data_IF_369109217815
#
_entry.id   IF_369109217815
#
_cell.length_a   1.000
_cell.length_b   1.000
_cell.length_c   1.000
_cell.angle_alpha   90.00
_cell.angle_beta   90.00
_cell.angle_gamma   90.00
#
_symmetry.space_group_name_H-M   'P 1'
#
loop_
_entity.id
_entity.type
_entity.pdbx_description
1 polymer ?
#
# COMPACT_ATOMS: atom_id res chain seq x y z
N UNK A 1 14.96 -11.06 0.34
CA UNK A 1 13.90 -10.41 0.11
C UNK A 1 12.92 -10.02 -1.38
N UNK A 2 14.01 -10.34 -2.58
CA UNK A 2 13.61 -10.46 -3.76
C UNK A 2 12.07 -11.14 -3.83
N UNK A 3 11.27 -11.99 -3.34
CA UNK A 3 9.94 -12.13 -3.60
C UNK A 3 9.31 -11.39 -3.24
N UNK A 4 9.24 -11.13 -2.60
CA UNK A 4 8.38 -9.77 -1.77
C UNK A 4 8.55 -8.59 -2.64
N UNK A 5 9.42 -8.43 -2.94
CA UNK A 5 9.91 -7.32 -3.89
C UNK A 5 9.08 -7.46 -5.29
N UNK A 6 9.32 -8.37 -6.11
CA UNK A 6 8.38 -9.25 -7.27
C UNK A 6 6.89 -9.01 -6.74
N UNK A 7 6.25 -9.82 -5.48
CA UNK A 7 4.93 -9.54 -5.49
C UNK A 7 4.78 -7.74 -5.49
N UNK A 8 5.02 -6.81 -4.98
CA UNK A 8 4.78 -5.49 -4.63
C UNK A 8 5.04 -5.20 -6.32
N UNK A 9 6.14 -5.54 -6.78
CA UNK A 9 5.71 -4.78 -8.06
C UNK A 9 4.49 -5.69 -9.49
N UNK A 10 4.25 -7.01 -8.90
CA UNK A 10 3.01 -7.15 -9.62
C UNK A 10 1.36 -6.95 -8.93
N UNK A 11 1.40 -6.67 -7.85
CA UNK A 11 0.31 -5.95 -7.55
C UNK A 11 0.60 -4.11 -7.58
N UNK A 12 1.87 -3.52 -7.79
CA UNK A 12 1.57 -2.07 -8.89
C UNK A 12 1.50 -2.18 -9.99
N UNK A 13 1.64 -3.09 -10.76
CA UNK A 13 1.02 -3.48 -12.43
C UNK A 13 -0.58 -3.63 -12.69
N UNK A 14 -0.91 -4.65 -11.62
CA UNK A 14 -2.53 -5.07 -11.51
C UNK A 14 -2.89 -3.68 -10.77
N UNK A 15 -2.60 -3.08 -9.91
CA UNK A 15 -3.70 -1.52 -10.27
C UNK A 15 -3.15 -0.37 -10.56
N UNK A 16 -2.22 -0.42 -11.69
CA UNK A 16 -1.75 0.47 -12.88
C UNK A 16 -2.77 0.10 -13.70
N UNK A 17 -3.01 -1.27 -13.92
CA UNK A 17 -4.10 -1.62 -15.14
C UNK A 17 -5.49 -1.54 -14.98
N UNK A 18 -5.74 -1.45 -13.22
CA UNK A 18 -7.15 -1.01 -13.21
C UNK A 18 -7.17 0.29 -13.37
N UNK A 19 -6.29 1.32 -12.98
CA UNK A 19 -6.49 2.70 -12.99
C UNK A 19 -6.56 3.34 -14.89
N UNK A 20 -6.02 2.63 -15.17
CA UNK A 20 -5.62 3.11 -16.75
C UNK A 20 -5.78 2.31 -17.61
N UNK A 21 -5.72 0.86 -17.46
CA UNK A 21 -5.83 -0.19 -18.44
C UNK A 21 -7.00 -0.67 -18.95
N UNK A 22 -7.92 -0.50 -17.98
CA UNK A 22 -9.02 -0.94 -18.45
C UNK A 22 -9.81 0.66 -18.81
N UNK A 23 -10.87 0.11 -19.83
CA UNK A 23 -11.77 1.27 -20.34
C UNK A 23 -12.65 1.91 -19.74
N UNK A 24 -13.14 1.89 -18.49
CA UNK A 24 -13.62 2.45 -17.21
C UNK A 24 -12.46 2.23 -16.33
N UNK A 25 -12.09 2.92 -15.51
CA UNK A 25 -11.29 3.42 -14.84
C UNK A 25 -12.01 2.67 -13.45
N UNK A 26 -11.23 1.65 -12.90
CA UNK A 26 -11.80 1.18 -11.49
C UNK A 26 -11.09 1.35 -10.71
N UNK A 27 -11.61 1.92 -9.00
CA UNK A 27 -10.79 2.11 -7.96
C UNK A 27 -11.27 1.18 -7.04
N UNK A 28 -10.30 0.36 -6.19
CA UNK A 28 -10.46 -0.84 -5.11
C UNK A 28 -11.01 -0.66 -4.26
N UNK A 29 -10.44 0.40 -3.41
CA UNK A 29 -10.90 0.57 -1.78
C UNK A 29 -10.71 0.08 -1.20
N UNK A 30 -9.71 -1.40 -1.22
CA UNK A 30 -9.41 -2.33 -0.40
C UNK A 30 -8.13 -3.03 -0.73
N UNK A 31 -7.19 -2.53 -1.05
CA UNK A 31 -6.13 -3.07 -1.06
C UNK A 31 -5.04 -2.96 0.48
N UNK A 32 -4.54 -4.48 0.69
CA UNK A 32 -4.26 -4.92 2.08
C UNK A 32 -3.46 -6.30 1.67
N UNK A 33 -3.00 -6.69 2.03
CA UNK A 33 -2.28 -7.80 1.97
C UNK A 33 -3.01 -9.15 1.68
N UNK A 34 -4.41 -8.94 2.43
CA UNK A 34 -5.49 -10.24 3.29
C UNK A 34 -6.16 -10.21 1.72
N UNK A 35 -6.39 -9.38 0.79
CA UNK A 35 -6.55 -9.19 -0.65
C UNK A 35 -5.30 -9.90 -1.68
N UNK A 36 -4.86 -9.98 -1.33
CA UNK A 36 -3.48 -10.25 -2.66
C UNK A 36 -3.09 -11.66 -2.73
N UNK A 37 -4.06 -12.33 -3.39
CA UNK A 37 -3.84 -14.35 -3.54
C UNK A 37 -2.53 -14.16 -3.96
N UNK A 38 -1.76 -15.59 -3.99
CA UNK A 38 -0.89 -16.36 -4.52
C UNK A 38 -1.47 -16.80 -5.36
N UNK A 39 -0.56 -17.29 -6.39
CA UNK A 39 -0.68 -18.61 -7.18
C UNK A 39 0.33 -19.49 -7.00
N UNK A 40 0.65 -20.94 -7.85
CA UNK A 40 1.80 -21.46 -7.70
C UNK A 40 2.76 -21.05 -7.81
N UNK A 41 2.86 -20.18 -8.91
CA UNK A 41 4.51 -19.59 -9.06
C UNK A 41 4.80 -18.32 -7.81
N UNK A 42 3.94 -17.93 -7.31
CA UNK A 42 3.72 -17.30 -6.04
C UNK A 42 3.88 -15.49 -7.18
N UNK A 43 2.80 -15.84 -8.27
CA UNK A 43 2.23 -14.49 -8.76
C UNK A 43 1.11 -13.74 -8.35
N UNK A 44 1.35 -12.52 -8.15
CA UNK A 44 -0.28 -11.62 -7.06
C UNK A 44 -1.55 -11.59 -7.82
N UNK A 45 -2.24 -11.50 -7.07
CA UNK A 45 -3.80 -11.35 -7.82
C UNK A 45 -4.00 -11.06 -7.18
N UNK A 46 -4.59 -9.22 -7.72
CA UNK A 46 -5.95 -8.41 -6.50
C UNK A 46 -7.38 -9.32 -6.68
N UNK A 47 -8.11 -9.53 -5.50
CA UNK A 47 -9.05 -9.89 -5.47
C UNK A 47 -9.71 -9.09 -4.30
N UNK A 48 -10.70 -9.55 -4.09
CA UNK A 48 -12.39 -9.06 -3.60
C UNK A 48 -12.55 -7.70 -3.86
N UNK A 49 -13.03 -7.23 -4.90
CA UNK A 49 -14.00 -6.38 -5.82
C UNK A 49 -15.14 -6.05 -4.90
N UNK A 50 -15.39 -6.02 -3.84
CA UNK A 50 -16.84 -6.18 -2.69
C UNK A 50 -16.97 -4.39 -3.10
N UNK A 51 -15.71 -3.54 -2.55
CA UNK A 51 -15.82 -2.31 -2.73
C UNK A 51 -15.50 -1.24 -3.75
N UNK A 52 -15.17 -1.69 -4.51
CA UNK A 52 -14.64 -1.22 -5.94
C UNK A 52 -15.89 -0.26 -6.52
N UNK A 53 -15.55 0.14 -7.35
CA UNK A 53 -16.18 1.54 -8.31
C UNK A 53 -15.80 1.74 -9.80
N UNK A 54 -16.52 1.48 -10.65
CA UNK A 54 -16.24 2.58 -11.88
C UNK A 54 -16.32 3.68 -11.50
N UNK A 55 -15.62 4.38 -11.89
CA UNK A 55 -15.06 5.88 -12.07
C UNK A 55 -14.93 6.50 -13.63
N UNK A 56 -15.47 7.16 -13.92
CA UNK A 56 -15.67 7.84 -15.09
C UNK A 56 -13.72 8.62 -16.02
N UNK A 57 -13.41 8.21 -16.44
CA UNK A 57 -11.72 8.49 -16.74
C UNK A 57 -11.67 10.49 -16.88
N UNK A 58 -12.62 10.86 -16.75
CA UNK A 58 -12.51 12.37 -16.80
C UNK A 58 -13.14 12.92 -15.68
N UNK A 59 -13.64 12.21 -14.80
CA UNK A 59 -13.80 12.82 -13.24
C UNK A 59 -13.09 12.27 -12.74
N UNK A 60 -12.55 13.02 -11.82
CA UNK A 60 -11.75 12.76 -10.45
C UNK A 60 -12.72 12.30 -9.61
N UNK A 61 -13.53 12.49 -9.18
CA UNK A 61 -14.50 11.86 -8.16
C UNK A 61 -15.92 11.13 -8.77
N UNK A 62 -16.25 10.32 -7.67
CA UNK A 62 -17.26 9.32 -7.73
C UNK A 62 -18.07 9.82 -6.64
N UNK A 63 -19.33 10.31 -6.95
CA UNK A 63 -20.29 10.55 -5.80
C UNK A 63 -20.39 9.65 -4.57
N UNK A 64 -19.65 9.60 -3.48
CA UNK A 64 -19.65 8.52 -2.39
C UNK A 64 -20.11 9.12 -0.95
N UNK A 65 -21.29 8.51 -0.50
CA UNK A 65 -21.79 9.20 0.46
C UNK A 65 -21.60 8.36 1.99
N UNK A 66 -20.73 7.53 2.10
CA UNK A 66 -20.25 6.16 3.35
C UNK A 66 -18.59 6.22 2.82
N UNK A 67 -17.71 6.23 4.10
CA UNK A 67 -16.59 5.81 3.99
C UNK A 67 -16.55 4.29 3.90
N UNK A 68 -15.33 3.81 3.07
CA UNK A 68 -15.28 2.62 3.10
C UNK A 68 -13.68 2.07 2.62
N UNK A 69 -13.40 0.69 3.26
CA UNK A 69 -12.20 0.46 3.24
C UNK A 69 -11.84 -0.48 4.45
N UNK A 70 -10.92 -0.98 4.56
CA UNK A 70 -10.18 -1.77 6.23
C UNK A 70 -9.38 -0.41 6.66
N UNK A 71 -9.64 -0.68 7.94
CA UNK A 71 -9.05 0.40 8.85
C UNK A 71 -7.69 0.10 8.65
N UNK A 72 -6.56 1.58 9.02
CA UNK A 72 -5.19 1.18 8.78
C UNK A 72 -4.84 1.27 6.97
N UNK A 73 -5.33 0.96 6.86
CA UNK A 73 -5.02 1.02 4.57
C UNK A 73 -6.03 2.74 3.85
N UNK A 74 -7.05 2.73 4.59
CA UNK A 74 -8.04 3.71 4.22
C UNK A 74 -7.02 5.34 4.08
N UNK A 75 -7.19 5.80 2.50
CA UNK A 75 -7.01 7.12 2.88
C UNK A 75 -7.51 7.88 3.42
N UNK A 76 -7.06 9.42 4.20
CA UNK A 76 -7.44 9.94 4.62
C UNK A 76 -8.71 10.73 4.09
N UNK A 77 -8.67 11.32 2.95
CA UNK A 77 -9.31 11.77 1.84
C UNK A 77 -10.55 10.42 1.80
N UNK A 78 -10.85 9.95 1.87
CA UNK A 78 -12.14 8.82 1.85
C UNK A 78 -12.85 8.73 3.22
N UNK A 79 -12.07 9.51 4.43
CA UNK A 79 -13.41 9.50 5.53
C UNK A 79 -13.10 11.42 5.84
N UNK A 80 -12.15 12.01 5.56
CA UNK A 80 -12.37 13.26 5.36
C UNK A 80 -12.43 14.22 4.21
N UNK A 81 -13.70 15.24 3.82
CA UNK A 81 -14.05 15.49 2.85
C UNK A 81 -13.03 16.84 2.57
N UNK A 82 -12.45 16.96 3.52
CA UNK A 82 -11.68 18.34 3.71
C UNK A 82 -10.44 18.66 2.87
N UNK A 83 -9.85 17.09 3.05
CA UNK A 83 -8.77 16.85 1.88
C UNK A 83 -8.56 16.95 0.12
N UNK A 84 -9.71 16.86 -0.08
CA UNK A 84 -10.17 17.19 -1.67
C UNK A 84 -9.70 15.66 -1.91
N UNK A 85 -10.52 15.19 -3.18
CA UNK A 85 -11.09 14.37 -4.00
C UNK A 85 -10.26 13.64 -4.55
N UNK A 86 -9.61 12.40 -5.14
CA UNK A 86 -9.23 11.98 -6.09
C UNK A 86 -9.07 10.49 -5.88
N UNK A 87 -10.28 9.94 -6.02
CA UNK A 87 -10.56 8.76 -5.83
C UNK A 87 -9.65 7.53 -5.98
N UNK A 88 -8.77 7.64 -7.18
CA UNK A 88 -7.75 6.43 -7.66
C UNK A 88 -6.62 6.84 -6.50
N UNK A 89 -6.65 7.91 -6.04
CA UNK A 89 -5.21 7.67 -5.52
C UNK A 89 -5.18 7.18 -3.95
N UNK A 90 -6.49 6.91 -3.78
CA UNK A 90 -6.53 6.72 -2.59
C UNK A 90 -6.23 4.66 -2.37
N UNK A 91 -6.59 3.90 -3.45
CA UNK A 91 -6.09 2.82 -3.95
C UNK A 91 -3.93 2.76 -3.29
N UNK A 92 -3.29 4.02 -4.13
CA UNK A 92 -2.05 4.02 -4.16
C UNK A 92 -1.87 4.45 -2.69
N UNK A 93 -2.41 4.98 -1.69
CA UNK A 93 -2.05 5.03 -0.74
C UNK A 93 -2.23 4.03 0.05
N UNK A 94 -3.42 2.96 -0.02
CA UNK A 94 -3.35 1.63 0.72
C UNK A 94 -2.55 0.41 0.25
N UNK A 95 -1.62 0.85 -0.85
CA UNK A 95 -0.88 0.19 -1.80
C UNK A 95 0.90 0.67 -0.68
N UNK A 96 0.70 1.71 -0.64
CA UNK A 96 1.99 2.27 0.32
C UNK A 96 2.12 2.07 1.73
N UNK A 97 0.59 1.93 2.52
CA UNK A 97 0.26 1.27 3.53
C UNK A 97 1.12 -0.67 3.27
N UNK A 98 0.35 -1.28 2.80
CA UNK A 98 0.32 -2.85 2.37
C UNK A 98 2.33 -2.83 2.31
N UNK A 99 3.08 -1.54 1.30
CA UNK A 99 4.11 -1.96 1.14
C UNK A 99 5.32 -2.11 2.54
N UNK A 100 4.63 -0.93 3.77
CA UNK A 100 5.46 -0.55 4.68
C UNK A 100 5.14 -1.51 5.65
N UNK A 101 3.46 -2.59 6.07
CA UNK A 101 3.99 -3.48 6.35
C UNK A 101 4.52 -5.14 5.82
N UNK A 102 4.58 -4.99 5.27
CA UNK A 102 5.33 -6.18 4.25
C UNK A 102 6.75 -5.92 4.25
N UNK A 103 7.26 -4.32 4.68
CA UNK A 103 8.68 -4.57 5.21
C UNK A 103 9.00 -4.72 6.77
N UNK A 104 7.52 -3.66 7.71
CA UNK A 104 8.09 -3.70 8.80
C UNK A 104 7.17 -4.99 9.39
N UNK A 105 6.68 -6.29 9.01
CA UNK A 105 6.24 -7.08 9.81
C UNK A 105 7.17 -8.23 9.45
N UNK A 106 8.29 -7.71 8.47
CA UNK A 106 9.53 -8.87 8.96
C UNK A 106 11.04 -8.31 10.18
N UNK A 107 10.52 -6.89 10.58
CA UNK A 107 11.15 -6.65 11.84
C UNK A 107 10.44 -7.33 12.92
N UNK A 108 9.44 -7.74 12.79
CA UNK A 108 8.37 -7.71 14.26
C UNK A 108 8.82 -9.92 14.13
N UNK A 109 9.13 -10.44 13.56
CA UNK A 109 9.30 -11.58 12.74
C UNK A 109 10.37 -11.77 14.21
N UNK A 110 11.31 -11.07 14.33
CA UNK A 110 12.92 -11.43 15.15
C UNK A 110 12.65 -10.55 16.98
N UNK A 111 11.61 -10.09 16.60
CA UNK A 111 11.81 -9.38 18.46
C UNK A 111 10.28 -9.97 18.57
N UNK A 112 10.06 -10.12 20.02
CA UNK A 112 9.40 -11.46 20.90
C UNK A 112 8.27 -10.73 20.66
N UNK A 113 7.28 -11.24 20.78
CA UNK A 113 5.46 -11.60 19.94
C UNK A 113 4.77 -10.32 21.19
N UNK A 114 3.64 -9.45 20.34
CA UNK A 114 2.23 -9.42 21.17
C UNK A 114 1.80 -9.52 19.98
N UNK A 115 1.04 -10.61 20.08
CA UNK A 115 -0.06 -10.51 19.19
C UNK A 115 -1.50 -10.28 19.31
N UNK A 116 -1.13 -8.54 19.58
CA UNK A 116 -2.65 -7.73 19.74
C UNK A 116 -3.01 -7.14 18.49
N UNK A 117 -3.84 -7.38 17.87
CA UNK A 117 -4.59 -7.24 16.63
C UNK A 117 -5.10 -5.75 16.38
N UNK A 118 -4.24 -4.33 17.08
CA UNK A 118 -4.73 -3.51 17.26
C UNK A 118 -3.90 -1.99 17.08
N UNK A 119 -2.75 -2.58 16.80
CA UNK A 119 -1.41 -1.59 16.28
C UNK A 119 -0.95 -1.53 14.86
N UNK A 120 -2.12 -1.75 13.65
CA UNK A 120 -2.12 -2.20 12.46
C UNK A 120 -1.34 -0.62 11.81
N UNK A 121 -1.20 0.43 12.82
CA UNK A 121 -0.49 1.46 11.88
C UNK A 121 1.65 1.40 12.71
N UNK A 122 1.86 1.04 11.20
CA UNK A 122 3.18 1.19 12.00
C UNK A 122 4.39 2.09 12.32
N UNK A 123 4.34 1.84 14.11
CA UNK A 123 4.38 3.31 14.69
C UNK A 123 6.06 3.52 14.29
N UNK A 124 6.78 3.20 13.77
CA UNK A 124 8.13 3.01 13.37
C UNK A 124 7.96 4.11 12.13
N UNK A 125 6.73 4.29 11.36
CA UNK A 125 7.16 4.83 9.92
C UNK A 125 7.22 6.14 10.46
N UNK A 126 7.07 7.58 11.90
CA UNK A 126 7.20 8.69 12.13
C UNK A 126 8.76 8.12 12.78
N UNK A 127 9.57 7.02 12.77
CA UNK A 127 10.98 6.93 13.34
C UNK A 127 11.80 7.99 11.47
N UNK A 128 12.51 8.86 12.41
CA UNK A 128 13.56 9.38 11.16
C UNK A 128 14.04 8.27 10.39
N UNK A 129 14.35 8.59 9.00
CA UNK A 129 15.05 7.69 7.40
C UNK A 129 16.31 7.15 8.75
N UNK A 130 16.58 8.38 8.81
CA UNK A 130 18.37 7.99 9.47
C UNK A 130 18.82 6.85 10.67
N UNK A 131 17.48 7.36 11.84
CA UNK A 131 17.28 6.48 12.83
C UNK A 131 17.16 4.90 11.97
N UNK A 132 16.20 4.68 10.83
CA UNK A 132 15.91 3.63 10.40
C UNK A 132 17.23 2.45 9.83
N UNK A 133 18.33 3.72 9.18
CA UNK A 133 19.48 2.84 8.70
C UNK A 133 20.43 2.38 10.27
N UNK A 134 20.17 2.64 11.90
CA UNK A 134 20.13 2.65 13.17
C UNK A 134 19.23 1.57 13.76
N UNK A 135 17.73 1.21 13.00
CA UNK A 135 17.10 -0.11 13.97
C UNK A 135 17.46 -1.36 12.79
N UNK A 136 18.99 -1.29 12.85
CA UNK A 136 19.91 -2.61 12.19
C UNK A 136 18.61 -3.99 12.30
N UNK A 137 18.79 -3.92 10.51
CA UNK A 137 18.74 -4.70 9.92
C UNK A 137 18.95 -6.52 10.37
N UNK A 138 18.26 -6.75 11.34
CA UNK A 138 18.59 -8.05 12.06
C UNK A 138 17.28 -9.28 10.85
N UNK A 139 18.16 -10.11 9.89
CA UNK A 139 17.41 -10.55 9.38
C UNK A 139 17.53 -10.27 7.67
N UNK A 140 18.64 -9.38 7.09
CA UNK A 140 19.01 -9.23 5.79
C UNK A 140 20.10 -9.66 5.77
N UNK A 141 19.91 -10.87 4.86
CA UNK A 141 21.11 -11.80 4.90
C UNK A 141 22.25 -11.46 3.73
N UNK A 142 21.81 -10.11 3.21
CA UNK A 142 22.79 -9.90 1.49
C UNK A 142 22.32 -8.00 1.69
N UNK A 143 23.61 -7.45 0.99
CA UNK A 143 23.22 -6.22 0.32
C UNK A 143 22.44 -5.91 -0.43
N UNK A 144 22.09 -6.62 -1.45
CA UNK A 144 20.83 -6.74 -2.34
C UNK A 144 19.17 -6.38 -1.48
N UNK A 145 19.48 -7.36 -0.49
CA UNK A 145 18.09 -7.19 0.23
C UNK A 145 18.10 -5.99 1.07
N UNK A 146 19.04 -5.33 1.57
CA UNK A 146 19.08 -4.06 2.21
C UNK A 146 18.49 -3.04 1.24
N UNK A 147 19.00 -3.06 0.03
CA UNK A 147 19.16 -1.65 -0.88
C UNK A 147 17.16 -2.56 -1.63
N UNK A 148 16.90 -3.13 -1.64
CA UNK A 148 15.71 -3.24 -1.78
C UNK A 148 14.27 -2.94 -0.84
N UNK A 149 15.03 -3.31 0.49
CA UNK A 149 14.07 -2.78 1.26
C UNK A 149 14.18 -1.10 1.72
N UNK A 150 15.30 -0.85 1.37
CA UNK A 150 15.48 0.66 1.44
C UNK A 150 14.33 1.30 0.30
N UNK A 151 14.62 0.92 -0.74
CA UNK A 151 13.66 1.04 -1.92
C UNK A 151 11.82 1.06 -1.60
N UNK A 152 12.02 0.06 -1.14
CA UNK A 152 10.17 -0.02 -0.94
C UNK A 152 9.95 0.54 0.07
N UNK A 153 10.67 0.75 1.33
CA UNK A 153 10.16 2.11 2.71
C UNK A 153 9.82 3.49 1.61
N UNK A 154 11.34 4.10 0.67
CA UNK A 154 10.65 5.43 0.08
C UNK A 154 9.60 5.03 -0.86
N UNK A 155 9.54 4.35 -1.17
CA UNK A 155 8.24 4.29 -2.09
C UNK A 155 6.81 3.83 -1.52
N UNK A 156 6.81 3.42 -0.11
CA UNK A 156 5.78 3.25 0.81
C UNK A 156 5.55 4.72 1.12
N UNK A 157 6.29 5.12 1.84
CA UNK A 157 6.64 6.51 2.38
C UNK A 157 6.20 7.61 1.19
N UNK A 158 6.65 7.08 0.27
CA UNK A 158 6.46 9.02 -1.29
C UNK A 158 4.55 9.08 -1.20
N UNK A 159 3.99 7.25 -1.17
CA UNK A 159 2.67 7.10 -1.34
C UNK A 159 1.46 7.14 -0.40
N UNK A 160 2.24 7.66 0.62
CA UNK A 160 0.79 7.66 1.75
C UNK A 160 1.12 8.66 2.57
N UNK A 161 1.39 9.88 1.40
CA UNK A 161 1.12 11.58 1.64
C UNK A 161 -0.38 12.07 1.59
N UNK A 162 -0.73 12.61 2.58
CA UNK A 162 -1.42 13.27 3.13
C UNK A 162 -2.35 13.99 2.03
N UNK A 163 -1.68 14.40 1.48
CA UNK A 163 -2.66 15.18 0.42
C UNK A 163 -2.63 14.41 -0.78
N UNK A 164 -3.67 13.66 -1.61
CA UNK A 164 -3.38 12.68 -2.76
C UNK A 164 -2.70 13.29 -3.81
N UNK A 165 -3.06 14.58 -4.19
CA UNK A 165 -2.34 14.89 -5.55
C UNK A 165 -0.97 14.75 -5.41
N UNK A 166 -0.06 14.87 -4.17
CA UNK A 166 1.03 14.69 -3.84
C UNK A 166 1.87 12.99 -4.22
N UNK A 167 0.94 12.63 -4.13
CA UNK A 167 1.02 11.02 -4.43
C UNK A 167 1.62 10.48 -5.87
N UNK A 168 2.08 9.73 -6.38
CA UNK A 168 2.82 9.41 -7.57
C UNK A 168 1.81 8.45 -8.07
N UNK A 169 1.28 8.65 -9.52
CA UNK A 169 0.53 7.31 -10.13
C UNK A 169 0.69 5.92 -9.77
N UNK A 170 0.47 5.04 -9.85
CA UNK A 170 1.05 3.53 -9.90
C UNK A 170 2.12 2.96 -10.93
N UNK A 171 1.82 3.66 -12.25
CA UNK A 171 2.59 4.16 -13.72
C UNK A 171 4.24 3.89 -13.12
#
# INVERSE_FOLDING_TARGET
MEKLYEIVVGVSRGLEYLHRGCNTRIVHFDIKPHNILLDENFCPKISDFGLAKLCSKKESYVSMFDARGTAGYIAPEVFSRIIGVVWHKSDVYSFGMMVLEIVGGRKNINGLGDRTSEIFFPHWIHTPIELKEDLELHGITSETDAEMTKKMIIVGLWRIQTNPLGRPPMS
#
